data_IF_846569661235
#
_entry.id   IF_846569661235
#
_cell.length_a   1.000
_cell.length_b   1.000
_cell.length_c   1.000
_cell.angle_alpha   90.00
_cell.angle_beta   90.00
_cell.angle_gamma   90.00
#
_symmetry.space_group_name_H-M   'P 1'
#
loop_
_entity.id
_entity.type
_entity.pdbx_description
1 polymer ?
#
# COMPACT_ATOMS: atom_id res chain seq x y z
N UNK A 1 4.47 -4.42 10.89
CA UNK A 1 4.72 -3.49 11.14
C UNK A 1 4.63 -2.38 10.08
N UNK A 2 4.20 -0.98 10.53
CA UNK A 2 4.10 0.37 9.36
C UNK A 2 4.78 0.89 8.98
N UNK A 3 5.84 1.16 8.08
CA UNK A 3 6.43 1.84 7.28
C UNK A 3 5.79 2.84 6.43
N UNK A 4 5.92 4.38 6.44
CA UNK A 4 5.19 4.99 5.37
C UNK A 4 5.90 5.09 4.08
N UNK A 5 5.46 5.08 3.03
CA UNK A 5 5.78 5.10 1.80
C UNK A 5 6.70 6.20 2.13
N UNK A 6 6.71 7.75 2.25
CA UNK A 6 7.82 8.53 1.99
C UNK A 6 8.81 8.14 2.87
N UNK A 7 9.35 7.75 3.43
CA UNK A 7 10.36 6.99 4.44
C UNK A 7 11.03 5.66 3.75
N UNK A 8 11.22 5.52 2.88
CA UNK A 8 11.48 3.83 2.33
C UNK A 8 13.00 3.81 2.64
N UNK A 9 14.11 4.42 2.95
CA UNK A 9 14.96 3.70 4.67
C UNK A 9 14.44 3.48 5.10
N UNK A 10 13.30 3.40 5.71
CA UNK A 10 12.72 2.60 7.10
C UNK A 10 12.35 1.16 6.51
N UNK A 11 12.06 0.50 5.53
CA UNK A 11 11.97 -0.35 4.72
C UNK A 11 12.85 -1.97 5.03
N UNK A 12 14.41 -1.39 4.58
CA UNK A 12 14.82 -2.41 5.41
C UNK A 12 15.45 -3.39 6.89
N UNK A 13 14.80 -1.90 7.20
CA UNK A 13 14.93 -1.72 9.18
C UNK A 13 14.17 -2.95 9.52
N UNK A 14 12.63 -2.48 8.99
CA UNK A 14 11.32 -2.95 9.10
C UNK A 14 11.31 -4.44 9.37
N UNK A 15 12.28 -4.85 7.92
CA UNK A 15 12.23 -5.94 7.43
C UNK A 15 13.61 -6.85 8.75
N UNK A 16 14.35 -6.00 9.00
CA UNK A 16 15.85 -6.95 9.71
C UNK A 16 15.41 -6.87 11.05
N UNK A 17 13.71 -6.52 11.45
CA UNK A 17 13.13 -6.63 13.20
C UNK A 17 12.55 -8.25 13.16
N UNK A 18 12.95 -8.63 11.93
CA UNK A 18 12.11 -10.17 12.17
C UNK A 18 9.84 -10.21 12.23
N UNK A 19 9.66 -8.99 11.54
CA UNK A 19 8.78 -9.13 11.53
C UNK A 19 7.83 -9.60 10.36
N UNK A 20 6.58 -10.71 10.85
CA UNK A 20 6.03 -11.34 9.93
C UNK A 20 5.39 -10.76 8.64
N UNK A 21 5.33 -9.38 8.98
CA UNK A 21 4.28 -8.55 8.03
C UNK A 21 4.94 -7.32 8.23
N UNK A 22 5.21 -6.63 7.05
CA UNK A 22 5.36 -5.39 7.03
C UNK A 22 4.23 -4.69 6.03
N UNK A 23 4.01 -3.61 6.69
CA UNK A 23 3.30 -2.87 5.91
C UNK A 23 3.42 -1.41 5.53
N UNK A 24 3.59 -1.12 4.01
CA UNK A 24 3.83 0.26 4.06
C UNK A 24 2.52 0.92 3.79
N UNK A 25 2.55 2.29 4.44
CA UNK A 25 1.40 3.01 4.60
C UNK A 25 1.66 4.31 3.50
N UNK A 26 0.38 4.07 3.22
CA UNK A 26 -0.42 5.65 2.00
C UNK A 26 -1.01 6.03 2.87
N UNK A 27 -1.93 6.28 3.81
CA UNK A 27 -3.09 6.60 5.05
C UNK A 27 -2.53 7.74 6.13
N UNK A 28 -2.84 6.99 7.37
CA UNK A 28 -2.57 8.29 8.37
C UNK A 28 -1.11 8.62 8.56
N UNK A 29 -0.32 7.49 7.95
CA UNK A 29 1.32 7.77 7.81
C UNK A 29 2.10 8.44 7.14
N UNK A 30 1.25 8.52 6.62
CA UNK A 30 1.52 9.92 5.71
C UNK A 30 0.55 10.93 5.05
N UNK A 31 1.54 13.00 5.25
CA UNK A 31 1.05 13.56 5.02
C UNK A 31 0.24 14.29 3.64
N UNK A 32 -0.87 14.70 4.08
CA UNK A 32 -1.60 15.04 3.10
C UNK A 32 -1.21 15.21 1.24
N UNK A 33 -0.06 16.37 1.67
CA UNK A 33 1.12 17.11 0.62
C UNK A 33 2.03 16.17 0.01
N UNK A 34 2.15 14.84 0.53
CA UNK A 34 3.18 13.98 0.15
C UNK A 34 2.21 13.18 -0.03
N UNK A 35 0.96 12.88 -0.41
CA UNK A 35 0.01 11.19 -1.15
C UNK A 35 0.42 10.55 -2.58
N UNK A 36 0.90 11.65 -3.35
CA UNK A 36 0.94 11.41 -4.80
C UNK A 36 2.65 11.26 -4.59
N UNK A 37 3.57 11.86 -3.98
CA UNK A 37 5.06 11.57 -3.67
C UNK A 37 5.15 9.68 -3.20
N UNK A 38 4.05 10.00 -1.95
CA UNK A 38 3.89 8.04 -1.32
C UNK A 38 3.29 7.24 -2.60
N UNK A 39 2.34 7.43 -3.05
CA UNK A 39 1.88 6.16 -4.07
C UNK A 39 3.28 5.87 -4.75
N UNK A 40 3.90 6.99 -5.56
CA UNK A 40 4.68 6.48 -6.93
C UNK A 40 6.11 6.02 -5.72
N UNK A 41 6.70 6.43 -4.41
CA UNK A 41 7.47 5.57 -3.69
C UNK A 41 7.44 3.97 -3.68
N UNK A 42 5.76 3.69 -3.30
CA UNK A 42 5.35 2.62 -2.45
C UNK A 42 5.49 1.73 -4.17
N UNK A 43 4.86 2.09 -5.29
CA UNK A 43 5.21 1.37 -6.66
C UNK A 43 6.60 1.11 -6.80
N UNK A 44 7.05 2.10 -6.82
CA UNK A 44 8.85 2.13 -6.61
C UNK A 44 9.58 0.65 -5.45
N UNK A 45 9.15 1.13 -4.60
CA UNK A 45 9.39 -0.25 -3.47
C UNK A 45 9.31 -1.49 -4.08
N UNK A 46 7.76 -1.75 -4.37
CA UNK A 46 7.38 -3.03 -5.20
C UNK A 46 7.92 -3.47 -6.09
N UNK A 47 8.42 -2.71 -6.74
CA UNK A 47 9.60 -2.95 -8.04
C UNK A 47 10.57 -3.16 -7.91
N UNK A 48 11.08 -3.06 -6.62
CA UNK A 48 12.68 -3.25 -6.20
C UNK A 48 12.99 -4.05 -5.39
N UNK A 49 11.64 -4.66 -4.51
CA UNK A 49 11.72 -5.40 -3.25
C UNK A 49 12.77 -6.61 -3.54
N UNK A 50 13.09 -7.02 -2.71
CA UNK A 50 13.67 -8.54 -2.78
C UNK A 50 12.80 -9.78 -1.94
N UNK A 51 13.11 -10.87 -2.34
CA UNK A 51 12.60 -11.70 -1.64
C UNK A 51 12.60 -11.58 -0.34
N UNK A 52 11.64 -11.89 0.73
CA UNK A 52 11.51 -11.83 2.57
C UNK A 52 10.61 -13.13 2.50
N UNK A 53 10.88 -13.37 3.64
CA UNK A 53 10.01 -13.97 4.54
C UNK A 53 8.81 -13.00 5.18
N UNK A 54 8.63 -12.41 4.91
CA UNK A 54 7.63 -10.83 5.68
C UNK A 54 6.57 -10.84 4.74
N UNK A 55 5.37 -11.22 4.72
CA UNK A 55 4.42 -10.75 3.90
C UNK A 55 4.49 -8.94 4.02
N UNK A 56 4.50 -8.22 2.68
CA UNK A 56 4.70 -7.12 2.60
C UNK A 56 3.61 -6.45 1.83
N UNK A 57 2.49 -5.84 2.62
CA UNK A 57 1.30 -5.19 2.50
C UNK A 57 1.20 -4.01 2.28
N UNK A 58 0.40 -3.24 1.27
CA UNK A 58 0.26 -1.77 0.82
C UNK A 58 -1.39 -1.50 1.64
N UNK A 59 -1.00 -0.61 2.49
CA UNK A 59 -2.26 -0.21 3.05
C UNK A 59 -2.64 1.52 2.56
N UNK A 60 -3.76 1.45 1.71
CA UNK A 60 -4.56 2.48 0.58
C UNK A 60 -5.13 3.54 1.25
N UNK A 61 -5.08 4.54 0.89
CA UNK A 61 -6.27 5.62 1.28
C UNK A 61 -7.32 5.15 1.30
N UNK A 62 -8.40 5.65 2.17
CA UNK A 62 -9.19 5.36 2.05
C UNK A 62 -10.57 5.19 0.61
N UNK A 63 -11.21 3.82 -0.01
CA UNK A 63 -11.14 4.20 -1.47
C UNK A 63 -12.73 4.47 -1.43
N UNK A 64 -13.42 5.41 -0.44
CA UNK A 64 -14.23 6.36 -0.88
C UNK A 64 -13.94 7.28 -1.01
N UNK A 65 -12.84 8.13 -1.00
CA UNK A 65 -12.19 9.19 -1.44
C UNK A 65 -11.47 9.39 -2.63
N UNK A 66 -11.25 10.55 -3.07
CA UNK A 66 -10.22 10.71 -4.08
C UNK A 66 -8.68 10.54 -4.12
N UNK A 67 -8.52 10.13 -3.17
CA UNK A 67 -6.97 9.54 -2.54
C UNK A 67 -6.96 7.99 -3.14
N UNK A 68 -8.07 7.51 -1.98
CA UNK A 68 -7.72 5.87 -2.43
C UNK A 68 -8.28 5.53 -3.81
N UNK A 69 -9.35 6.19 -4.66
CA UNK A 69 -9.68 5.63 -5.99
C UNK A 69 -7.93 5.85 -6.78
N UNK A 70 -7.25 6.90 -6.26
CA UNK A 70 -6.03 7.24 -7.14
C UNK A 70 -4.90 6.16 -6.95
N UNK A 71 -5.21 5.82 -5.64
CA UNK A 71 -3.81 4.65 -4.90
C UNK A 71 -4.94 3.25 -5.87
N UNK A 72 -5.78 2.79 -6.35
CA UNK A 72 -6.48 1.64 -6.63
C UNK A 72 -6.50 2.09 -8.31
N UNK A 73 -6.48 3.05 -8.84
CA UNK A 73 -5.90 3.06 -10.78
C UNK A 73 -4.48 2.91 -10.45
N UNK A 74 -3.60 3.52 -9.96
CA UNK A 74 -2.27 3.05 -9.88
C UNK A 74 -1.78 1.76 -9.52
N UNK A 75 -2.42 1.13 -8.97
CA UNK A 75 -1.66 -0.44 -8.49
C UNK A 75 -3.07 -1.07 -9.62
N UNK A 76 -3.94 -0.77 -10.42
CA UNK A 76 -4.47 -1.25 -11.57
C UNK A 76 -3.08 -1.38 -12.56
N UNK A 77 -3.03 -0.01 -13.11
CA UNK A 77 -1.99 0.49 -13.86
C UNK A 77 -0.55 -0.19 -13.65
N UNK A 78 0.31 -0.38 -12.47
CA UNK A 78 1.31 -0.97 -11.70
C UNK A 78 1.83 -2.49 -12.93
N UNK A 79 2.76 -2.71 -12.81
CA UNK A 79 3.17 -4.19 -13.11
C UNK A 79 3.55 -4.74 -11.97
N UNK A 80 3.33 -4.17 -10.82
CA UNK A 80 3.81 -5.03 -9.56
C UNK A 80 2.18 -4.78 -8.50
N UNK A 81 2.59 -5.78 -7.95
CA UNK A 81 1.49 -5.99 -6.82
C UNK A 81 2.36 -6.55 -5.07
N UNK A 82 1.74 -5.82 -4.80
CA UNK A 82 1.57 -5.92 -2.86
C UNK A 82 1.53 -7.87 -2.72
N UNK A 83 2.24 -8.46 -1.73
CA UNK A 83 1.58 -9.72 -1.37
C UNK A 83 -0.25 -9.62 -0.67
N UNK A 84 -0.36 -8.75 -0.12
CA UNK A 84 -1.64 -8.04 0.42
C UNK A 84 -1.95 -6.46 0.58
N UNK A 85 -3.45 -6.47 0.25
CA UNK A 85 -4.10 -5.22 0.11
C UNK A 85 -4.66 -4.93 1.11
N UNK A 86 -4.54 -3.77 2.25
CA UNK A 86 -5.20 -3.14 3.40
C UNK A 86 -5.51 -2.31 3.41
N UNK A 87 -7.22 -2.21 3.31
CA UNK A 87 -8.37 -1.52 3.30
C UNK A 87 -8.43 -0.70 4.68
N UNK A 88 -8.32 0.45 4.73
CA UNK A 88 -9.28 0.96 5.74
C UNK A 88 -10.30 1.90 6.18
N UNK A 89 -10.80 1.79 6.82
CA UNK A 89 -12.22 2.26 7.19
C UNK A 89 -13.62 1.73 6.59
N UNK A 90 -12.86 0.37 6.23
CA UNK A 90 -14.13 -0.71 6.01
C UNK A 90 -15.30 -0.89 6.74
N UNK A 91 -15.92 -0.26 6.49
CA UNK A 91 -17.87 -0.36 6.57
C UNK A 91 -18.63 -1.06 6.60
N UNK A 92 -18.48 -2.04 5.21
CA UNK A 92 -19.09 -3.09 4.84
C UNK A 92 -18.66 -4.16 3.41
N UNK A 93 -18.66 -5.12 3.37
CA UNK A 93 -18.55 -6.10 2.61
C UNK A 93 -18.80 -5.39 1.72
N UNK A 94 -19.59 -5.17 0.76
CA UNK A 94 -19.20 -4.22 -0.39
C UNK A 94 -18.37 -3.55 -0.81
N UNK A 95 -17.71 -2.47 -0.05
CA UNK A 95 -16.60 -2.07 -0.24
C UNK A 95 -15.39 -2.54 -0.46
N UNK A 96 -15.24 -3.93 0.11
CA UNK A 96 -14.36 -4.96 -0.58
C UNK A 96 -14.36 -5.40 -1.56
N UNK A 97 -15.56 -6.14 -2.06
CA UNK A 97 -16.46 -6.51 -3.52
C UNK A 97 -15.45 -5.85 -4.22
N UNK A 98 -16.29 -4.33 -4.32
CA UNK A 98 -15.81 -3.41 -5.19
C UNK A 98 -13.96 -3.35 -5.49
N UNK A 99 -13.82 -2.90 -4.46
CA UNK A 99 -12.15 -2.93 -4.81
C UNK A 99 -11.20 -4.02 -5.18
N UNK A 100 -12.04 -5.59 -4.70
CA UNK A 100 -11.61 -6.46 -5.11
C UNK A 100 -11.96 -6.65 -7.18
N UNK A 101 -13.50 -6.50 -7.65
CA UNK A 101 -13.21 -5.87 -8.99
C UNK A 101 -12.44 -4.95 -9.30
N UNK A 102 -12.64 -3.92 -8.79
CA UNK A 102 -11.31 -2.76 -9.45
C UNK A 102 -9.86 -3.58 -9.84
N UNK A 103 -9.36 -4.36 -9.10
CA UNK A 103 -8.23 -5.06 -9.05
C UNK A 103 -8.28 -6.36 -10.13
N UNK A 104 -9.11 -6.78 -10.18
CA UNK A 104 -9.54 -7.89 -10.75
C UNK A 104 -9.32 -7.56 -13.04
N UNK A 105 -9.94 -6.48 -13.04
CA UNK A 105 -10.07 -5.99 -14.83
C UNK A 105 -8.67 -5.45 -14.91
#
# INVERSE_FOLDING_TARGET
>A
MFVPAVRPDRYPKALATGADAVCIDLEDGVSFADKDQARTAALDLFRSRVTTRAEVSLRINDPKTDLGQRDLEALCQADVRPDALMLPKCDSPEEVRDVSNALSS
#
